data_IF_260059853750
#
_entry.id   IF_260059853750
#
_cell.length_a   1.000
_cell.length_b   1.000
_cell.length_c   1.000
_cell.angle_alpha   90.00
_cell.angle_beta   90.00
_cell.angle_gamma   90.00
#
_symmetry.space_group_name_H-M   'P 1'
#
loop_
_entity.id
_entity.type
_entity.pdbx_description
1 polymer ?
#
# COMPACT_ATOMS: atom_id res chain seq x y z
N UNK A 1 12.71 -9.22 14.51
CA UNK A 1 12.65 -7.83 13.62
C UNK A 1 12.11 -8.11 12.35
N UNK A 2 11.01 -8.12 12.09
CA UNK A 2 10.46 -8.11 10.83
C UNK A 2 10.42 -7.09 9.87
N UNK A 3 10.65 -5.86 10.48
CA UNK A 3 10.66 -4.12 9.57
C UNK A 3 12.15 -4.46 8.66
N UNK A 4 12.33 -4.37 7.74
CA UNK A 4 13.10 -3.98 6.35
C UNK A 4 12.79 -2.78 5.31
N UNK A 5 13.65 -3.09 4.80
CA UNK A 5 13.91 -2.14 3.61
C UNK A 5 14.11 -2.84 2.24
N UNK A 6 12.55 -2.47 1.21
CA UNK A 6 12.86 -3.28 -0.24
C UNK A 6 13.72 -2.08 -0.79
N UNK A 7 14.55 -2.79 -1.61
CA UNK A 7 15.40 -2.26 -2.69
C UNK A 7 14.70 -2.72 -4.49
N UNK A 8 14.23 -1.59 -5.21
CA UNK A 8 13.72 -2.34 -6.44
C UNK A 8 13.38 -1.41 -7.48
N UNK A 9 12.72 -1.59 -8.35
CA UNK A 9 12.48 -1.16 -9.79
C UNK A 9 10.91 -0.37 -9.84
N UNK A 10 10.61 0.93 -9.90
CA UNK A 10 8.87 1.23 -10.05
C UNK A 10 9.23 1.30 -11.78
N UNK A 11 8.46 0.57 -12.72
CA UNK A 11 8.12 0.62 -14.25
C UNK A 11 6.90 1.46 -14.41
N UNK A 12 6.68 2.13 -14.90
CA UNK A 12 5.43 2.84 -15.16
C UNK A 12 4.95 2.48 -17.24
N UNK A 13 4.17 2.11 -17.14
CA UNK A 13 3.63 2.20 -18.62
C UNK A 13 2.92 2.77 -19.18
N UNK A 14 2.67 3.44 -20.01
CA UNK A 14 0.98 4.16 -20.90
C UNK A 14 1.52 3.68 -22.17
N UNK A 15 0.16 3.10 -22.34
CA UNK A 15 -0.21 2.87 -24.40
C UNK A 15 -0.76 3.75 -25.12
N UNK A 16 -1.73 4.10 -24.36
CA UNK A 16 -2.96 4.87 -24.62
C UNK A 16 -3.15 6.50 -23.95
N UNK A 17 -3.60 7.74 -24.43
CA UNK A 17 -3.45 8.29 -25.49
C UNK A 17 -1.96 8.29 -26.41
N UNK A 18 -0.97 8.69 -25.84
CA UNK A 18 0.58 8.51 -26.46
C UNK A 18 1.05 7.23 -25.25
N UNK A 19 1.60 7.03 -26.36
CA UNK A 19 2.47 5.63 -25.61
C UNK A 19 3.84 6.12 -24.49
N UNK A 20 4.63 5.85 -23.38
CA UNK A 20 5.27 6.13 -22.78
C UNK A 20 5.74 5.35 -21.55
N UNK A 21 6.44 5.10 -21.31
CA UNK A 21 7.19 3.92 -20.81
C UNK A 21 8.48 4.74 -19.75
N UNK A 22 8.89 4.42 -18.35
CA UNK A 22 9.81 4.88 -17.75
C UNK A 22 10.15 3.74 -16.72
N UNK A 23 11.40 4.30 -16.48
CA UNK A 23 12.08 2.81 -14.87
C UNK A 23 12.60 4.23 -13.91
N UNK A 24 12.08 3.98 -12.78
CA UNK A 24 12.80 4.22 -12.12
C UNK A 24 13.52 3.50 -10.66
N UNK A 25 14.84 3.86 -9.92
CA UNK A 25 14.94 2.97 -8.52
C UNK A 25 14.34 3.71 -7.63
N UNK A 26 13.87 2.72 -6.66
CA UNK A 26 13.13 3.17 -5.33
C UNK A 26 13.73 1.99 -4.16
N UNK A 27 13.81 2.82 -2.77
CA UNK A 27 13.57 1.71 -2.01
C UNK A 27 12.03 2.25 -0.94
N UNK A 28 11.94 1.60 -0.29
CA UNK A 28 10.23 1.35 0.30
C UNK A 28 10.50 0.61 1.93
N UNK A 29 10.21 1.05 2.57
CA UNK A 29 9.70 0.81 4.23
C UNK A 29 8.97 -0.26 4.42
N UNK A 30 9.78 -1.63 4.69
CA UNK A 30 8.49 -2.69 4.77
C UNK A 30 8.65 -2.30 6.59
N UNK A 31 7.64 -2.22 7.30
CA UNK A 31 7.43 -2.11 8.90
C UNK A 31 6.10 -2.40 9.49
N UNK A 32 6.81 -3.32 10.12
CA UNK A 32 5.80 -4.31 11.27
C UNK A 32 5.48 -2.94 12.15
N UNK A 33 3.83 -3.20 12.61
CA UNK A 33 3.64 -2.06 13.13
C UNK A 33 3.68 -1.99 14.55
N UNK A 34 3.86 -3.11 15.01
CA UNK A 34 4.33 -3.48 16.32
C UNK A 34 5.40 -2.86 16.69
N UNK A 35 6.25 -3.09 15.75
CA UNK A 35 8.01 -2.32 15.98
C UNK A 35 7.92 -0.83 15.94
N UNK A 36 6.92 -0.44 15.49
CA UNK A 36 7.23 1.52 15.36
C UNK A 36 7.70 2.02 16.07
N UNK A 37 7.58 1.62 17.62
CA UNK A 37 8.28 2.33 18.57
C UNK A 37 9.43 2.00 19.21
N UNK A 38 9.77 1.29 17.69
CA UNK A 38 11.88 0.77 18.11
C UNK A 38 12.19 0.58 16.93
N UNK A 39 11.49 0.74 15.90
CA UNK A 39 12.29 0.19 14.44
C UNK A 39 13.39 1.09 13.74
N UNK A 40 13.48 2.75 14.53
CA UNK A 40 14.70 3.50 14.54
C UNK A 40 15.27 4.17 16.05
N UNK A 41 15.33 3.13 16.60
CA UNK A 41 16.13 3.31 17.61
C UNK A 41 17.60 3.11 17.32
N UNK A 42 18.46 4.25 18.32
CA UNK A 42 19.90 4.40 17.99
C UNK A 42 19.85 4.98 16.98
N UNK A 43 19.13 5.35 15.67
CA UNK A 43 19.50 6.20 14.26
C UNK A 43 18.83 7.60 14.50
N UNK A 44 19.94 8.43 14.40
CA UNK A 44 19.23 9.73 15.02
C UNK A 44 18.67 10.78 13.83
N UNK A 45 19.20 10.12 12.54
CA UNK A 45 18.57 10.80 11.19
C UNK A 45 16.89 10.15 11.04
N UNK A 46 16.44 9.09 11.50
CA UNK A 46 15.25 8.38 11.80
C UNK A 46 14.52 8.38 12.85
N UNK A 47 12.97 8.93 12.71
CA UNK A 47 12.09 9.22 13.88
C UNK A 47 10.74 8.80 13.50
N UNK A 48 9.88 8.21 14.39
CA UNK A 48 8.52 8.05 14.07
C UNK A 48 7.94 8.99 14.92
N UNK A 49 8.91 9.55 16.35
CA UNK A 49 8.05 10.51 17.37
C UNK A 49 8.72 11.61 16.80
N UNK A 50 10.13 11.61 17.23
CA UNK A 50 10.52 13.50 16.78
C UNK A 50 10.49 14.37 15.06
N UNK A 51 10.45 15.12 15.03
CA UNK A 51 11.44 15.76 13.99
C UNK A 51 12.61 15.02 13.35
N UNK A 52 12.87 15.19 12.33
CA UNK A 52 13.92 13.93 11.58
C UNK A 52 14.29 13.83 10.01
N UNK A 53 15.22 13.74 9.53
CA UNK A 53 15.38 13.74 8.20
C UNK A 53 14.34 12.67 7.47
N UNK A 54 14.26 11.77 8.10
CA UNK A 54 13.51 10.82 7.51
C UNK A 54 12.29 10.49 8.76
N UNK A 55 11.20 10.12 8.29
CA UNK A 55 10.34 10.80 9.32
C UNK A 55 9.23 9.47 9.38
N UNK A 56 8.55 8.89 10.29
CA UNK A 56 7.51 7.97 9.81
C UNK A 56 6.55 9.33 10.36
N UNK A 57 5.33 9.77 9.61
CA UNK A 57 4.63 10.62 10.94
C UNK A 57 2.65 10.09 10.66
N UNK A 58 2.53 9.56 11.87
CA UNK A 58 1.51 9.64 11.96
C UNK A 58 0.39 9.60 11.09
N UNK A 59 0.06 10.81 11.00
CA UNK A 59 -0.82 11.90 9.75
C UNK A 59 -0.91 11.83 8.53
N UNK A 60 0.25 10.82 8.06
CA UNK A 60 0.36 10.83 6.47
C UNK A 60 -0.37 9.32 6.16
N UNK A 61 -0.99 8.75 7.18
CA UNK A 61 -1.50 7.32 6.81
C UNK A 61 -2.94 7.04 7.40
N UNK A 62 -3.59 6.46 7.49
CA UNK A 62 -4.24 5.94 7.26
C UNK A 62 -5.45 6.24 8.44
N UNK A 63 -6.83 6.45 8.88
CA UNK A 63 -7.56 6.72 10.14
C UNK A 63 -7.09 8.08 10.93
N UNK A 64 -7.36 8.07 12.16
CA UNK A 64 -7.25 9.06 12.84
C UNK A 64 -5.54 9.40 13.88
N UNK A 65 -5.07 10.14 13.16
CA UNK A 65 -3.86 10.64 13.62
C UNK A 65 -3.97 9.91 15.23
N UNK A 66 -4.29 10.71 15.55
CA UNK A 66 -5.18 10.20 17.34
C UNK A 66 -4.96 8.89 17.70
N UNK A 67 -5.59 7.75 16.66
CA UNK A 67 -5.20 6.65 17.08
C UNK A 67 -4.46 5.74 16.63
N UNK A 68 -4.03 4.49 16.94
CA UNK A 68 -3.14 3.84 16.72
C UNK A 68 -3.27 3.33 15.12
N UNK A 69 -2.05 3.01 13.96
CA UNK A 69 -2.30 2.71 12.82
C UNK A 69 -2.68 1.46 12.44
N UNK A 70 -2.64 0.33 13.35
CA UNK A 70 -2.95 -0.80 13.78
C UNK A 70 -4.18 -0.85 13.78
N UNK A 71 -5.19 -0.06 14.56
CA UNK A 71 -6.59 -0.61 15.24
C UNK A 71 -7.03 0.11 13.93
N UNK A 72 -6.49 1.21 13.58
CA UNK A 72 -7.27 2.22 12.39
C UNK A 72 -7.28 1.36 11.27
N UNK A 73 -6.41 0.23 10.47
CA UNK A 73 -6.27 -0.45 9.26
C UNK A 73 -7.17 -2.17 10.13
N UNK A 74 -7.22 -2.08 11.49
CA UNK A 74 -7.94 -3.47 11.51
C UNK A 74 -9.47 -2.92 11.84
N UNK A 75 -10.11 -1.62 11.84
CA UNK A 75 -11.10 -1.32 12.26
C UNK A 75 -11.92 -1.18 10.60
N UNK A 76 -10.99 -0.94 9.66
CA UNK A 76 -11.12 -0.33 8.12
C UNK A 76 -11.37 -1.67 7.43
N UNK A 77 -10.26 -2.63 7.58
CA UNK A 77 -10.96 -3.86 7.28
C UNK A 77 -11.93 -4.75 8.01
N UNK A 78 -12.32 -4.86 8.86
CA UNK A 78 -13.24 -5.38 9.28
C UNK A 78 -14.65 -4.91 9.08
N UNK A 79 -14.63 -3.63 8.86
CA UNK A 79 -15.86 -2.37 8.32
C UNK A 79 -16.15 -2.63 7.12
N UNK A 80 -15.40 -3.33 6.17
CA UNK A 80 -15.43 -3.41 4.38
C UNK A 80 -15.49 -4.70 4.45
N UNK A 81 -14.70 -6.17 5.43
CA UNK A 81 -14.79 -7.33 5.18
C UNK A 81 -15.73 -8.23 5.98
N UNK A 82 -16.13 -7.54 7.27
CA UNK A 82 -17.26 -8.24 8.02
C UNK A 82 -16.03 -8.71 9.31
N UNK A 83 -14.54 -9.06 8.94
CA UNK A 83 -13.44 -9.68 9.71
C UNK A 83 -12.60 -9.14 10.02
N UNK A 84 -12.55 -9.04 11.34
CA UNK A 84 -10.74 -8.50 11.75
C UNK A 84 -10.08 -8.75 11.79
N UNK A 85 -9.02 -8.48 11.16
CA UNK A 85 -7.70 -9.40 10.96
C UNK A 85 -6.63 -9.58 12.72
N UNK A 86 -6.14 -10.84 12.80
CA UNK A 86 -6.07 -11.09 14.29
C UNK A 86 -4.35 -10.74 14.47
N UNK A 87 -3.54 -11.25 12.96
CA UNK A 87 -2.32 -11.44 12.96
C UNK A 87 -1.71 -10.05 12.90
N UNK A 88 -0.63 -9.74 12.58
CA UNK A 88 0.74 -8.71 12.71
C UNK A 88 0.03 -7.96 10.99
N UNK A 89 0.47 -6.56 11.15
CA UNK A 89 -0.21 -6.02 10.03
C UNK A 89 1.33 -5.71 9.68
N UNK A 90 1.97 -5.71 8.45
CA UNK A 90 2.91 -4.67 8.09
C UNK A 90 2.62 -3.87 7.18
N UNK A 91 3.29 -3.04 7.34
CA UNK A 91 3.10 -1.51 6.23
C UNK A 91 4.46 -1.79 5.10
N UNK A 92 4.19 -1.79 4.12
CA UNK A 92 5.27 -1.20 2.89
C UNK A 92 4.28 0.28 2.28
N UNK A 93 5.63 1.15 2.77
CA UNK A 93 5.62 2.14 2.35
C UNK A 93 7.12 3.72 2.40
N UNK A 94 6.63 4.59 1.49
CA UNK A 94 7.70 6.03 1.93
C UNK A 94 7.29 6.73 3.20
N UNK A 95 8.43 7.10 3.87
CA UNK A 95 8.20 7.98 5.12
C UNK A 95 8.36 9.60 4.28
N UNK A 96 7.82 10.21 5.11
CA UNK A 96 8.66 11.64 4.69
C UNK A 96 10.04 12.22 4.82
N UNK A 97 10.65 12.87 3.76
CA UNK A 97 11.86 12.91 3.83
C UNK A 97 11.87 14.51 3.84
N UNK A 98 12.98 15.16 4.78
CA UNK A 98 12.91 16.80 4.51
C UNK A 98 11.58 17.47 4.89
N UNK A 99 10.68 17.17 5.70
CA UNK A 99 9.56 17.46 5.77
C UNK A 99 8.08 16.75 4.93
N UNK A 100 8.98 16.53 3.52
CA UNK A 100 7.64 16.19 2.36
C UNK A 100 6.85 14.74 2.63
N UNK A 101 6.20 14.27 2.17
CA UNK A 101 5.69 13.08 1.85
C UNK A 101 5.39 13.02 0.55
N UNK A 102 6.19 12.42 -0.17
CA UNK A 102 5.86 11.69 -1.57
C UNK A 102 5.77 10.58 -1.43
N UNK A 103 4.30 9.74 -1.27
CA UNK A 103 4.16 8.67 -1.11
C UNK A 103 2.62 8.14 -2.06
N UNK A 104 2.44 7.69 -2.46
CA UNK A 104 1.17 7.50 -4.07
C UNK A 104 0.73 6.54 -3.37
N UNK A 105 1.40 5.73 -2.66
CA UNK A 105 0.28 4.43 -2.40
C UNK A 105 1.74 3.54 -0.85
N UNK A 106 0.30 3.62 0.30
CA UNK A 106 0.79 2.81 1.07
C UNK A 106 0.06 0.88 0.99
N UNK A 107 0.90 0.22 1.53
CA UNK A 107 0.40 -1.18 1.49
C UNK A 107 -0.10 -1.68 2.74
N UNK A 108 -0.97 -2.18 3.26
CA UNK A 108 -1.05 -2.82 4.43
C UNK A 108 -1.05 -4.49 4.45
N UNK A 109 -0.30 -5.04 4.47
CA UNK A 109 -0.42 -6.41 4.87
C UNK A 109 -0.61 -7.11 6.26
N UNK A 110 -2.03 -7.80 5.88
CA UNK A 110 -2.44 -8.27 7.43
C UNK A 110 -2.89 -9.86 6.93
N UNK A 111 -1.99 -10.38 8.37
CA UNK A 111 -1.14 -11.69 8.58
C UNK A 111 -2.48 -12.34 8.73
N UNK A 112 -2.53 -13.74 9.08
CA UNK A 112 -3.10 -14.42 9.40
C UNK A 112 -2.47 -14.57 11.20
N UNK A 113 -3.57 -15.32 12.22
CA UNK A 113 -2.83 -15.42 13.85
C UNK A 113 -2.20 -16.14 13.80
N UNK A 114 -1.15 -16.28 12.62
CA UNK A 114 -0.24 -17.45 12.94
C UNK A 114 1.32 -16.79 12.30
N UNK A 115 0.76 -16.03 11.69
CA UNK A 115 2.21 -14.98 10.73
C UNK A 115 2.63 -16.01 9.68
N UNK A 116 1.82 -16.45 8.96
CA UNK A 116 2.59 -17.84 7.74
C UNK A 116 1.60 -17.37 6.85
N UNK A 117 0.92 -16.25 6.45
CA UNK A 117 0.04 -16.03 5.46
C UNK A 117 -0.43 -14.71 5.33
N UNK A 118 -0.58 -13.78 4.61
CA UNK A 118 -1.40 -13.08 4.01
C UNK A 118 -2.87 -12.87 3.58
N UNK A 119 -3.83 -12.48 4.71
CA UNK A 119 -4.91 -12.86 4.07
C UNK A 119 -6.23 -11.80 3.46
N UNK A 120 -5.78 -10.45 4.14
CA UNK A 120 -6.08 -8.93 3.79
C UNK A 120 -4.85 -8.01 3.21
N UNK A 121 -5.07 -7.47 2.30
CA UNK A 121 -4.30 -6.54 1.83
C UNK A 121 -4.83 -4.57 1.86
N UNK A 122 -4.44 -4.10 2.34
CA UNK A 122 -5.47 -2.78 2.24
C UNK A 122 -4.44 -1.70 1.30
N UNK A 123 -4.92 -1.49 0.67
CA UNK A 123 -3.88 -0.44 -0.69
C UNK A 123 -4.58 1.21 -0.30
N UNK A 124 -4.32 1.83 0.12
CA UNK A 124 -4.31 2.88 0.67
C UNK A 124 -3.67 3.64 -0.63
N UNK A 125 -4.21 4.47 -1.68
CA UNK A 125 -3.43 5.03 -2.71
C UNK A 125 -3.98 6.88 -2.55
N UNK A 126 -2.84 7.36 -3.42
CA UNK A 126 -2.62 8.84 -2.57
C UNK A 126 -2.69 9.47 -4.01
N UNK A 127 -3.62 10.68 -3.95
CA UNK A 127 -3.52 11.75 -5.53
C UNK A 127 -2.76 12.88 -5.11
N UNK A 128 -1.20 13.03 -5.10
CA UNK A 128 -0.53 13.37 -4.38
C UNK A 128 -0.70 14.91 -4.63
N UNK A 129 -0.94 15.45 -5.99
CA UNK A 129 -0.86 16.76 -5.76
C UNK A 129 -2.05 17.49 -5.18
N UNK A 130 -3.55 16.53 -4.99
CA UNK A 130 -4.64 17.06 -4.22
C UNK A 130 -4.70 16.46 -3.06
N UNK A 131 -4.06 15.75 -2.72
CA UNK A 131 -4.38 14.82 -1.46
C UNK A 131 -5.19 13.71 -1.19
N UNK A 132 -6.28 13.59 -1.63
CA UNK A 132 -6.84 12.64 -1.99
C UNK A 132 -6.48 11.46 -1.53
N UNK A 133 -7.31 10.38 -1.37
CA UNK A 133 -6.92 8.85 -0.82
C UNK A 133 -8.07 8.44 -0.43
N UNK A 134 -7.69 6.90 -1.10
CA UNK A 134 -8.82 5.95 -1.15
C UNK A 134 -8.37 4.38 -0.75
N UNK A 135 -8.51 4.12 -0.13
CA UNK A 135 -8.36 2.33 0.38
C UNK A 135 -8.99 1.05 0.13
N UNK A 136 -8.33 0.58 -0.49
CA UNK A 136 -8.61 -0.87 -1.34
C UNK A 136 -8.41 -1.87 -0.89
N UNK A 137 -9.66 -2.49 0.08
CA UNK A 137 -9.63 -3.77 0.87
C UNK A 137 -9.60 -5.03 0.12
N UNK A 138 -8.39 -5.71 -0.36
CA UNK A 138 -8.27 -6.94 -1.01
C UNK A 138 -8.24 -7.97 -0.11
N UNK A 139 -9.33 -8.64 0.29
CA UNK A 139 -9.67 -10.09 0.81
C UNK A 139 -9.21 -11.30 0.25
N UNK A 140 -8.83 -12.21 0.79
CA UNK A 140 -8.74 -13.21 0.42
C UNK A 140 -10.24 -14.03 -0.27
N UNK A 141 -11.25 -13.73 0.57
CA UNK A 141 -12.43 -14.23 -0.58
C UNK A 141 -12.99 -13.76 -1.70
N UNK A 142 -12.11 -12.99 -2.13
CA UNK A 142 -12.01 -11.95 -3.28
C UNK A 142 -11.00 -12.15 -4.15
N UNK A 143 -10.29 -13.31 -3.88
CA UNK A 143 -8.86 -13.62 -4.88
C UNK A 143 -9.40 -14.49 -5.99
N UNK A 144 -8.65 -13.93 -7.00
CA UNK A 144 -8.73 -14.49 -8.24
C UNK A 144 -6.94 -15.28 -8.51
N UNK A 145 -6.63 -16.75 -9.17
CA UNK A 145 -5.32 -16.90 -9.31
C UNK A 145 -4.85 -18.39 -8.60
N UNK A 146 -3.45 -18.41 -8.73
CA UNK A 146 -2.99 -19.66 -7.83
C UNK A 146 -1.85 -18.97 -6.92
N UNK A 147 -1.32 -19.91 -6.61
CA UNK A 147 -0.21 -19.58 -5.10
C UNK A 147 0.39 -18.46 -5.08
N UNK A 148 1.56 -18.41 -6.73
CA UNK A 148 2.11 -17.48 -6.48
C UNK A 148 2.06 -16.03 -6.64
N UNK A 149 0.53 -15.41 -7.18
CA UNK A 149 0.33 -14.41 -7.03
C UNK A 149 -0.87 -14.18 -6.40
N UNK A 150 -1.44 -13.32 -6.11
CA UNK A 150 -2.89 -12.81 -5.17
C UNK A 150 -3.35 -11.94 -6.46
N UNK A 151 -4.07 -12.10 -7.42
CA UNK A 151 -5.14 -11.57 -8.30
C UNK A 151 -6.66 -10.70 -7.63
N UNK A 152 -6.81 -9.46 -7.99
CA UNK A 152 -7.69 -8.71 -7.50
C UNK A 152 -8.43 -8.04 -8.29
N UNK A 153 -9.50 -7.47 -8.63
CA UNK A 153 -10.52 -6.75 -9.81
C UNK A 153 -10.90 -5.85 -8.44
N UNK A 154 -10.77 -4.68 -8.75
CA UNK A 154 -11.57 -3.30 -8.35
C UNK A 154 -11.83 -2.35 -9.22
N UNK A 155 -13.27 -1.90 -9.18
CA UNK A 155 -13.46 -0.50 -9.90
C UNK A 155 -12.39 0.92 -8.84
N UNK A 156 -12.21 1.78 -10.47
CA UNK A 156 -11.40 3.03 -9.94
C UNK A 156 -12.61 3.83 -9.25
N UNK A 157 -11.96 3.94 -7.83
CA UNK A 157 -12.43 4.80 -7.19
C UNK A 157 -11.89 6.09 -7.24
N UNK A 158 -10.91 6.44 -7.36
CA UNK A 158 -9.60 7.64 -6.94
C UNK A 158 -9.59 7.81 -8.43
N UNK A 159 -9.29 9.82 -8.95
CA UNK A 159 -9.01 10.22 -9.83
C UNK A 159 -7.63 10.32 -9.70
N UNK A 160 -6.75 9.58 -10.02
CA UNK A 160 -5.65 10.20 -9.90
C UNK A 160 -4.58 10.26 -11.56
N UNK A 161 -5.15 10.33 -12.40
CA UNK A 161 -4.52 11.17 -13.40
C UNK A 161 -5.65 12.03 -14.60
N UNK A 162 -5.22 12.64 -14.97
CA UNK A 162 -6.04 13.68 -15.90
C UNK A 162 -6.19 12.70 -17.42
N UNK A 163 -5.17 12.13 -17.26
CA UNK A 163 -4.91 11.21 -18.63
C UNK A 163 -5.69 10.14 -18.57
N UNK A 164 -6.69 9.29 -17.70
CA UNK A 164 -6.94 8.32 -17.47
C UNK A 164 -8.61 8.61 -17.13
N UNK A 165 -9.33 7.47 -17.69
CA UNK A 165 -11.05 7.99 -17.59
C UNK A 165 -11.48 7.13 -15.74
N UNK A 166 -12.27 7.61 -15.05
CA UNK A 166 -12.63 6.81 -14.55
C UNK A 166 -13.78 5.09 -14.97
N UNK A 167 -14.13 5.03 -15.89
CA UNK A 167 -14.93 4.08 -16.57
C UNK A 167 -13.84 2.72 -16.55
N UNK A 168 -13.03 2.93 -15.43
CA UNK A 168 -11.64 1.41 -15.64
C UNK A 168 -11.89 0.20 -14.55
N UNK A 169 -11.68 -0.10 -14.60
CA UNK A 169 -11.32 -1.39 -13.08
C UNK A 169 -9.36 -1.41 -12.98
N UNK A 170 -9.09 -1.79 -11.55
CA UNK A 170 -7.97 -1.88 -11.57
C UNK A 170 -7.54 -3.25 -11.25
N UNK A 171 -6.55 -3.84 -11.96
CA UNK A 171 -6.25 -5.27 -11.56
C UNK A 171 -5.00 -5.16 -11.08
N UNK A 172 -5.08 -5.88 -10.05
CA UNK A 172 -4.11 -5.74 -9.05
C UNK A 172 -3.21 -7.18 -8.84
N UNK A 173 -1.87 -7.19 -8.83
CA UNK A 173 -0.90 -8.56 -8.80
C UNK A 173 -0.46 -8.04 -8.12
N UNK A 174 -0.02 -9.36 -6.51
CA UNK A 174 0.10 -8.94 -5.31
C UNK A 174 1.50 -10.39 -5.22
N UNK A 175 2.28 -10.25 -5.09
CA UNK A 175 2.64 -10.97 -4.20
C UNK A 175 2.71 -11.14 -2.63
N UNK A 176 3.00 -12.25 -2.01
CA UNK A 176 3.52 -11.97 -0.62
C UNK A 176 4.92 -11.59 -0.27
N UNK A 177 4.91 -10.71 0.72
CA UNK A 177 5.74 -10.32 1.02
C UNK A 177 7.19 -11.29 1.59
N UNK A 178 7.81 -11.12 0.92
CA UNK A 178 9.39 -12.23 1.33
C UNK A 178 10.70 -11.53 1.00
N UNK A 179 11.80 -12.70 0.54
CA UNK A 179 13.21 -12.15 -0.29
C UNK A 179 12.89 -10.62 -0.91
N UNK A 180 11.77 -11.06 -2.17
CA UNK A 180 10.99 -10.07 -2.95
C UNK A 180 9.75 -9.83 -2.85
N UNK A 181 9.74 -8.77 -3.56
CA UNK A 181 7.78 -8.41 -3.58
C UNK A 181 7.77 -8.07 -4.42
N UNK A 182 6.12 -8.33 -5.01
CA UNK A 182 5.90 -7.51 -6.57
C UNK A 182 4.69 -7.17 -6.27
N UNK A 183 4.13 -5.72 -6.62
CA UNK A 183 3.14 -5.36 -6.97
C UNK A 183 2.82 -4.23 -8.30
N UNK A 184 1.88 -4.97 -9.07
CA UNK A 184 1.45 -4.71 -10.56
C UNK A 184 0.37 -4.33 -10.28
N UNK A 185 -0.35 -3.08 -10.50
CA UNK A 185 -1.35 -2.38 -11.02
C UNK A 185 -1.83 -2.19 -12.76
N UNK A 186 -2.47 -3.23 -13.35
CA UNK A 186 -3.03 -2.58 -14.65
C UNK A 186 -4.39 -2.29 -14.61
N UNK A 187 -4.51 -1.08 -15.15
CA UNK A 187 -5.62 -0.17 -15.78
C UNK A 187 -6.43 -0.88 -17.00
N UNK A 188 -7.58 -1.81 -16.45
CA UNK A 188 -8.59 -2.03 -17.70
C UNK A 188 -9.89 -1.76 -18.14
N UNK A 189 -9.75 -1.60 -19.51
CA UNK A 189 -11.42 -0.48 -19.92
C UNK A 189 -12.47 -1.65 -19.39
N UNK A 190 -13.72 -1.18 -18.78
CA UNK A 190 -15.03 -1.82 -18.93
C UNK A 190 -15.43 -2.02 -20.04
N UNK A 191 -15.53 -3.50 -20.83
CA UNK A 191 -15.89 -3.89 -21.95
C UNK A 191 -17.53 -3.55 -21.65
N UNK A 192 -17.63 -2.35 -21.88
CA UNK A 192 -19.32 -2.34 -22.46
C UNK A 192 -19.92 -3.42 -23.17
N UNK A 193 -20.29 -4.47 -22.65
CA UNK A 193 -21.31 -5.67 -23.88
C UNK A 193 -22.42 -4.66 -23.45
N UNK A 194 -22.38 -4.29 -24.96
CA UNK A 194 -23.43 -3.51 -25.72
C UNK A 194 -24.27 -4.91 -26.05
#
# INVERSE_FOLDING_TARGET
MDSCIYQGQVIHGRKTPVKNAFVYDVYMMYLDLSELDQVFEGRWLWSTRRPALARFNRKNYLGDPKDSLDTSVRDLVEQRSGVRPAGPIRLLTNLSYFGYCINPISMYYCFDQADSRVETIVADVTNTPWGNHHCYVLSDNQRRGDDQFKKFTTAKALHVSPFMNMNVDYDWFLSDPKDTLTLRITNTAKNTRF
#
